data_IF_242941163199
#
_entry.id   IF_242941163199
#
_cell.length_a   1.000
_cell.length_b   1.000
_cell.length_c   1.000
_cell.angle_alpha   90.00
_cell.angle_beta   90.00
_cell.angle_gamma   90.00
#
_symmetry.space_group_name_H-M   'P 1'
#
loop_
_entity.id
_entity.type
_entity.pdbx_description
1 polymer ?
#
# COMPACT_ATOMS: atom_id res chain seq x y z
N UNK A 1 41.82 -12.23 -3.26
CA UNK A 1 41.40 -11.76 -4.79
C UNK A 1 40.80 -11.08 -4.79
N UNK A 2 40.11 -10.30 -3.46
CA UNK A 2 39.03 -9.06 -3.44
C UNK A 2 39.86 -8.48 -3.22
N UNK A 3 41.17 -7.89 -2.18
CA UNK A 3 42.25 -6.81 -2.01
C UNK A 3 42.60 -5.64 -2.83
N UNK A 4 42.46 -6.17 -3.98
CA UNK A 4 42.58 -5.36 -5.32
C UNK A 4 41.50 -4.46 -6.05
N UNK A 5 40.37 -4.84 -5.72
CA UNK A 5 39.19 -4.13 -6.14
C UNK A 5 39.57 -2.51 -6.19
N UNK A 6 39.50 -1.15 -6.95
CA UNK A 6 39.40 -0.09 -6.99
C UNK A 6 38.50 0.60 -5.81
N UNK A 7 38.47 1.57 -4.96
CA UNK A 7 37.63 1.95 -4.01
C UNK A 7 36.14 2.38 -4.30
N UNK A 8 36.32 2.95 -5.93
CA UNK A 8 35.44 3.44 -6.94
C UNK A 8 33.98 2.12 -7.11
N UNK A 9 34.69 0.95 -7.42
CA UNK A 9 33.82 -0.03 -7.54
C UNK A 9 33.28 -0.45 -6.51
N UNK A 10 33.95 -1.06 -5.49
CA UNK A 10 33.56 -0.84 -4.15
C UNK A 10 32.23 0.04 -3.57
N UNK A 11 32.54 1.38 -3.32
CA UNK A 11 31.37 2.05 -3.01
C UNK A 11 30.11 2.12 -4.35
N UNK A 12 30.43 1.45 -5.19
CA UNK A 12 29.30 0.88 -6.29
C UNK A 12 28.79 -0.22 -5.29
N UNK A 13 29.49 -1.08 -5.37
CA UNK A 13 28.68 -2.52 -4.65
C UNK A 13 27.72 -1.90 -3.16
N UNK A 14 28.73 -0.88 -2.45
CA UNK A 14 27.42 -0.88 -1.46
C UNK A 14 26.22 -0.10 -1.67
N UNK A 15 26.35 0.59 -2.80
CA UNK A 15 25.33 1.39 -3.19
C UNK A 15 24.12 -0.04 -3.73
N UNK A 16 24.50 -0.56 -3.76
CA UNK A 16 23.56 -1.86 -3.86
C UNK A 16 22.83 -2.68 -3.08
N UNK A 17 23.30 -2.61 -2.12
CA UNK A 17 22.95 -2.88 -0.62
C UNK A 17 22.02 -2.08 0.03
N UNK A 18 20.95 -2.42 0.31
CA UNK A 18 19.74 -1.33 0.62
C UNK A 18 19.82 -2.10 2.24
N UNK A 19 19.91 -2.92 3.23
CA UNK A 19 19.91 -3.17 4.26
C UNK A 19 21.12 -2.59 5.27
N UNK A 20 20.61 -1.73 5.84
CA UNK A 20 21.79 -1.40 6.90
C UNK A 20 22.64 -1.84 7.64
N UNK A 21 21.72 -3.57 7.98
CA UNK A 21 22.40 -4.54 9.13
C UNK A 21 23.40 -5.07 7.70
N UNK A 22 23.35 -5.43 6.58
CA UNK A 22 23.91 -5.46 5.73
C UNK A 22 25.53 -5.30 5.60
N UNK A 23 25.12 -3.96 5.19
CA UNK A 23 26.49 -2.69 5.55
C UNK A 23 27.29 -2.67 6.38
N UNK A 24 26.61 -2.81 8.07
CA UNK A 24 27.07 -2.91 8.84
C UNK A 24 27.81 -4.21 8.82
N UNK A 25 27.87 -5.51 8.52
CA UNK A 25 28.63 -6.79 8.30
C UNK A 25 29.10 -6.52 7.29
N UNK A 26 29.09 -5.71 6.47
CA UNK A 26 30.70 -5.49 5.10
C UNK A 26 31.78 -4.93 6.14
N UNK A 27 31.52 -4.03 7.01
CA UNK A 27 32.25 -3.10 7.56
C UNK A 27 33.14 -4.25 8.56
N UNK A 28 32.54 -5.43 8.81
CA UNK A 28 33.57 -6.20 9.71
C UNK A 28 34.40 -7.03 8.99
N UNK A 29 34.43 -7.00 7.34
CA UNK A 29 35.14 -7.93 6.54
C UNK A 29 36.74 -7.74 6.38
N UNK A 30 37.17 -6.28 6.42
CA UNK A 30 38.55 -5.48 6.71
C UNK A 30 38.63 -4.20 6.39
N UNK A 31 39.96 -3.69 6.82
CA UNK A 31 39.87 -2.39 7.10
C UNK A 31 39.51 -1.67 5.99
N UNK A 32 39.88 -1.72 4.45
CA UNK A 32 39.82 -1.36 3.24
C UNK A 32 37.63 -0.87 3.57
N UNK A 33 37.23 -2.00 3.82
CA UNK A 33 35.90 -2.40 3.84
C UNK A 33 34.94 -1.60 4.77
N UNK A 34 35.78 -1.13 6.18
CA UNK A 34 35.19 -0.04 7.01
C UNK A 34 35.68 1.16 6.37
N UNK A 35 35.20 1.79 5.19
CA UNK A 35 35.29 2.93 4.56
C UNK A 35 34.30 4.08 5.35
N UNK A 36 34.62 5.45 5.32
CA UNK A 36 33.89 6.31 5.90
C UNK A 36 32.71 6.35 5.42
N UNK A 37 32.48 6.65 4.03
CA UNK A 37 31.04 6.64 3.06
C UNK A 37 30.44 5.78 3.26
N UNK A 38 30.69 3.93 3.58
CA UNK A 38 29.94 2.71 3.76
C UNK A 38 29.20 3.29 5.02
N UNK A 39 30.19 3.43 6.49
CA UNK A 39 29.29 4.37 7.58
C UNK A 39 28.41 5.06 7.22
N UNK A 40 28.62 6.24 6.28
CA UNK A 40 27.60 7.22 6.00
C UNK A 40 26.26 6.52 5.01
N UNK A 41 26.16 5.70 4.12
CA UNK A 41 25.11 4.93 3.55
C UNK A 41 24.83 4.20 4.30
N UNK A 42 25.58 3.63 5.71
CA UNK A 42 24.45 3.02 6.61
C UNK A 42 23.93 3.73 7.63
N UNK A 43 23.89 5.00 7.77
CA UNK A 43 23.43 5.89 8.51
C UNK A 43 22.62 6.92 7.62
N UNK A 44 22.83 6.57 6.55
CA UNK A 44 22.00 7.51 5.74
C UNK A 44 20.95 7.24 4.80
N UNK A 45 21.05 5.77 4.18
CA UNK A 45 20.18 5.23 3.81
C UNK A 45 19.03 4.58 3.92
N UNK A 46 18.25 4.73 5.39
CA UNK A 46 17.16 4.80 5.61
C UNK A 46 16.76 5.75 6.90
N UNK A 47 15.96 6.80 6.66
CA UNK A 47 15.97 8.69 7.81
C UNK A 47 14.40 8.04 8.21
N UNK A 48 13.98 7.83 9.38
CA UNK A 48 12.66 8.04 9.77
C UNK A 48 12.48 10.20 10.18
N UNK A 49 11.53 10.42 10.04
CA UNK A 49 11.32 11.52 10.93
C UNK A 49 10.10 11.31 11.53
N UNK A 50 10.38 11.46 12.94
CA UNK A 50 9.33 11.98 13.79
C UNK A 50 8.32 12.55 14.37
N UNK A 51 9.74 14.26 13.95
CA UNK A 51 8.78 15.46 14.36
C UNK A 51 9.65 16.75 13.76
N UNK A 52 9.49 17.66 13.77
CA UNK A 52 9.80 19.25 13.81
C UNK A 52 11.09 19.47 14.19
N UNK A 53 11.60 19.00 14.91
CA UNK A 53 13.05 18.87 15.27
C UNK A 53 13.49 17.79 14.70
N UNK A 54 13.62 17.12 14.29
CA UNK A 54 14.67 15.81 13.76
C UNK A 54 14.36 16.43 12.16
N UNK A 55 13.44 16.82 11.35
CA UNK A 55 13.43 17.61 10.34
C UNK A 55 14.39 18.55 10.39
N UNK A 56 14.65 19.86 11.71
CA UNK A 56 15.31 21.12 11.83
C UNK A 56 16.55 20.38 11.96
N UNK A 57 17.02 19.27 12.81
CA UNK A 57 18.53 18.87 12.88
C UNK A 57 18.74 18.48 11.33
N UNK A 58 18.21 17.42 10.60
CA UNK A 58 18.64 16.70 9.39
C UNK A 58 18.33 17.92 8.52
N UNK A 59 18.16 18.86 8.44
CA UNK A 59 17.87 20.04 7.59
C UNK A 59 19.49 20.79 7.53
N UNK A 60 19.87 21.60 8.86
CA UNK A 60 20.86 21.84 9.21
C UNK A 60 21.95 20.67 8.94
N UNK A 61 22.00 19.55 9.36
CA UNK A 61 22.81 18.85 8.62
C UNK A 61 23.20 18.45 7.31
N UNK A 62 22.01 18.71 6.41
CA UNK A 62 22.46 18.23 4.81
C UNK A 62 22.51 19.54 4.62
N UNK A 63 22.03 20.68 4.82
CA UNK A 63 22.58 21.61 4.52
C UNK A 63 24.44 22.25 4.29
N UNK A 64 24.53 21.04 5.38
CA UNK A 64 26.39 21.85 5.35
C UNK A 64 27.18 20.62 4.62
N UNK A 65 26.07 19.59 4.23
CA UNK A 65 26.91 18.02 3.54
C UNK A 65 25.92 17.96 2.24
N UNK A 66 25.89 19.17 1.37
CA UNK A 66 24.33 18.41 0.07
C UNK A 66 25.19 17.50 -0.21
N UNK A 67 26.38 17.14 -0.83
CA UNK A 67 26.62 15.76 -1.18
C UNK A 67 26.13 14.64 -1.08
N UNK A 68 25.74 14.80 0.52
CA UNK A 68 25.64 13.25 0.70
C UNK A 68 24.35 12.77 0.60
N UNK A 69 23.30 13.84 -0.25
CA UNK A 69 22.10 13.28 -0.25
C UNK A 69 22.31 12.00 -1.58
N UNK A 70 23.29 11.76 -2.31
CA UNK A 70 23.47 10.32 -2.70
C UNK A 70 23.17 9.30 -2.21
N UNK A 71 23.55 9.08 -0.55
CA UNK A 71 23.46 7.93 0.13
C UNK A 71 21.83 7.75 0.97
N UNK A 72 20.86 8.64 0.76
CA UNK A 72 19.78 8.97 0.96
C UNK A 72 18.76 8.16 -0.08
N UNK A 73 18.09 6.85 0.53
CA UNK A 73 17.58 5.77 -0.20
C UNK A 73 16.23 5.97 0.24
N UNK A 74 15.74 5.76 1.66
CA UNK A 74 14.62 5.91 2.06
C UNK A 74 14.22 7.05 3.13
N UNK A 75 13.33 7.40 2.99
CA UNK A 75 12.77 8.58 4.01
C UNK A 75 11.21 7.49 4.59
N UNK A 76 11.17 7.86 6.16
CA UNK A 76 9.80 7.50 6.32
C UNK A 76 9.40 8.71 7.38
N UNK A 77 7.94 8.72 6.71
CA UNK A 77 7.25 9.97 7.51
C UNK A 77 6.88 8.84 8.83
N UNK A 78 6.89 9.62 10.22
CA UNK A 78 6.04 8.37 10.99
C UNK A 78 4.75 8.93 11.89
N UNK A 79 3.98 8.35 12.60
CA UNK A 79 2.58 8.43 12.34
C UNK A 79 2.52 9.82 13.16
N UNK A 80 1.80 10.65 13.16
CA UNK A 80 1.67 11.59 13.72
C UNK A 80 2.27 13.35 12.86
N UNK A 81 3.19 12.84 12.29
CA UNK A 81 3.97 13.45 11.44
C UNK A 81 3.52 14.79 11.25
N UNK A 82 3.84 16.13 11.20
CA UNK A 82 3.49 17.32 11.23
C UNK A 82 4.56 18.59 10.37
N UNK A 83 4.43 17.93 9.25
CA UNK A 83 5.39 19.27 8.61
C UNK A 83 5.34 20.27 8.59
N UNK A 84 6.73 21.02 8.24
CA UNK A 84 6.79 22.64 8.25
C UNK A 84 7.18 23.52 7.11
N UNK A 85 7.61 24.51 6.65
CA UNK A 85 8.09 24.96 5.77
C UNK A 85 10.14 24.99 6.15
N UNK A 86 10.44 23.95 7.01
CA UNK A 86 11.13 23.50 7.70
C UNK A 86 11.47 22.52 6.42
N UNK A 87 10.38 21.78 6.51
CA UNK A 87 10.47 20.39 5.89
C UNK A 87 10.60 20.77 4.11
N UNK A 88 9.56 21.46 4.07
CA UNK A 88 9.76 22.06 2.19
C UNK A 88 10.86 22.22 2.08
N UNK A 89 12.19 23.29 2.80
CA UNK A 89 13.45 23.76 2.81
C UNK A 89 14.10 22.19 2.88
N UNK A 90 13.87 21.19 3.62
CA UNK A 90 14.62 19.89 3.36
C UNK A 90 14.54 19.43 1.88
N UNK A 91 13.68 19.10 1.46
CA UNK A 91 13.28 18.28 0.34
C UNK A 91 13.88 18.79 -0.85
N UNK A 92 14.45 20.67 -1.08
CA UNK A 92 15.04 20.79 -2.05
C UNK A 92 16.87 19.91 -2.13
N UNK A 93 17.25 19.40 -0.53
CA UNK A 93 18.25 18.62 -0.48
C UNK A 93 18.11 17.13 -0.39
N UNK A 94 16.96 16.61 -0.65
CA UNK A 94 17.02 15.56 0.38
C UNK A 94 16.29 14.93 -1.14
N UNK A 95 15.24 15.28 -1.93
CA UNK A 95 14.19 14.35 -2.76
C UNK A 95 15.01 14.38 -4.14
N UNK A 96 16.01 13.63 -4.35
CA UNK A 96 16.82 13.17 -5.48
C UNK A 96 16.55 12.29 -6.20
N UNK A 97 16.69 12.53 -7.42
CA UNK A 97 16.90 10.90 -8.10
C UNK A 97 16.76 9.54 -7.50
N UNK A 98 17.86 9.07 -6.75
CA UNK A 98 18.26 8.56 -5.73
C UNK A 98 17.50 8.15 -4.75
N UNK A 99 16.63 9.04 -4.15
CA UNK A 99 15.35 8.33 -3.57
C UNK A 99 14.37 7.40 -3.92
N UNK A 100 14.58 6.15 -3.34
CA UNK A 100 14.09 5.01 -3.58
C UNK A 100 12.37 5.13 -3.17
N UNK A 101 12.14 5.29 -1.58
CA UNK A 101 11.26 5.34 -1.24
C UNK A 101 11.31 6.65 -0.52
N UNK A 102 10.11 7.00 -0.17
CA UNK A 102 9.17 8.04 0.70
C UNK A 102 8.21 7.94 1.21
N UNK A 103 7.74 7.21 2.34
CA UNK A 103 6.91 6.63 2.75
C UNK A 103 6.12 7.43 4.16
N UNK A 104 5.00 7.48 4.25
CA UNK A 104 4.06 7.89 5.52
C UNK A 104 2.88 8.39 5.60
N UNK A 105 2.60 8.70 6.32
CA UNK A 105 1.37 9.69 5.92
C UNK A 105 1.35 11.37 6.42
N UNK A 106 0.75 11.88 5.24
CA UNK A 106 0.23 13.29 5.32
C UNK A 106 -1.15 13.90 5.85
N UNK A 107 -1.03 14.90 6.79
CA UNK A 107 -2.95 14.41 7.42
C UNK A 107 -3.01 15.68 6.89
N UNK A 108 -2.87 16.50 5.90
CA UNK A 108 -3.59 17.85 5.22
C UNK A 108 -3.41 17.74 4.29
N UNK A 109 -4.56 17.94 3.09
CA UNK A 109 -4.48 18.24 1.42
C UNK A 109 -2.98 19.68 1.30
N UNK A 110 -2.02 18.84 1.40
CA UNK A 110 -0.54 19.18 0.76
C UNK A 110 -0.24 19.15 -0.75
N UNK A 111 -0.98 20.07 -1.10
CA UNK A 111 -0.75 20.86 -2.49
C UNK A 111 0.47 21.15 -2.79
N UNK A 112 0.97 21.87 -1.48
CA UNK A 112 2.65 22.67 -1.26
C UNK A 112 3.56 21.56 -1.42
N UNK A 113 3.09 20.59 -0.45
CA UNK A 113 4.19 19.08 -0.58
C UNK A 113 4.37 18.68 -1.87
N UNK A 114 3.40 18.77 -2.49
CA UNK A 114 3.10 17.93 -4.09
C UNK A 114 3.54 18.65 -5.32
N UNK A 115 3.14 20.11 -5.26
CA UNK A 115 3.59 21.44 -6.17
C UNK A 115 5.37 21.25 -5.75
N UNK A 116 6.05 21.07 -4.81
CA UNK A 116 7.45 20.76 -4.40
C UNK A 116 7.83 19.77 -4.88
N UNK A 117 7.57 18.97 -5.32
CA UNK A 117 7.86 17.81 -5.56
C UNK A 117 8.45 17.99 -7.09
N UNK A 118 6.67 18.31 -7.65
CA UNK A 118 6.92 18.63 -8.83
C UNK A 118 7.81 19.67 -9.33
N UNK A 119 8.17 20.98 -8.83
CA UNK A 119 9.33 21.66 -9.03
C UNK A 119 11.03 21.17 -8.96
N UNK A 120 11.07 20.40 -7.86
CA UNK A 120 12.27 19.47 -7.73
C UNK A 120 12.30 18.89 -9.17
N UNK A 121 11.64 17.79 -9.82
CA UNK A 121 11.57 17.65 -10.57
C UNK A 121 11.76 17.93 -11.99
N UNK A 122 11.24 18.91 -12.31
CA UNK A 122 11.05 19.54 -13.77
C UNK A 122 12.69 20.56 -13.30
N UNK A 123 12.86 20.80 -12.37
CA UNK A 123 14.38 21.47 -12.24
C UNK A 123 15.92 20.25 -12.47
N UNK A 124 15.01 19.69 -11.96
CA UNK A 124 16.18 18.15 -12.31
C UNK A 124 16.96 18.26 -13.86
N UNK A 125 18.12 18.08 -13.58
CA UNK A 125 18.78 17.59 -14.84
C UNK A 125 19.09 16.44 -15.78
N UNK A 126 18.99 15.22 -13.88
CA UNK A 126 18.39 14.19 -14.33
C UNK A 126 17.28 13.40 -14.74
N UNK A 127 16.98 12.88 -15.26
CA UNK A 127 15.39 12.65 -15.80
C UNK A 127 14.92 10.99 -15.42
N UNK A 128 16.34 10.44 -14.74
CA UNK A 128 16.03 8.50 -14.22
C UNK A 128 15.67 8.88 -13.07
N UNK A 129 14.77 8.83 -12.17
CA UNK A 129 14.33 8.71 -10.85
C UNK A 129 14.03 7.54 -10.72
N UNK A 130 14.30 6.92 -9.25
CA UNK A 130 13.78 5.18 -8.59
C UNK A 130 12.83 5.40 -7.63
N UNK A 131 11.83 6.07 -7.62
CA UNK A 131 11.00 6.18 -6.44
C UNK A 131 9.78 5.28 -6.58
N UNK A 132 9.59 4.67 -6.04
CA UNK A 132 9.26 3.31 -6.11
C UNK A 132 7.75 3.56 -5.03
N UNK A 133 7.75 4.38 -3.90
CA UNK A 133 6.88 4.50 -3.03
C UNK A 133 6.46 6.46 -2.32
N UNK A 134 5.54 6.46 -2.73
CA UNK A 134 5.24 7.90 -2.55
C UNK A 134 4.73 8.00 -0.88
N UNK A 135 4.84 9.29 -0.10
CA UNK A 135 3.54 9.72 1.05
C UNK A 135 2.02 9.41 0.42
N UNK A 136 1.17 8.54 1.71
CA UNK A 136 0.26 8.54 1.40
C UNK A 136 -0.52 10.25 1.82
N UNK A 137 -1.41 10.91 0.52
CA UNK A 137 -2.41 11.71 1.34
C UNK A 137 -3.69 11.20 1.75
N UNK A 138 -4.00 11.74 2.94
CA UNK A 138 -5.17 11.37 3.42
C UNK A 138 -6.08 11.60 2.72
N UNK A 139 -6.54 12.90 1.74
CA UNK A 139 -7.31 12.70 0.93
C UNK A 139 -7.00 13.35 -0.46
N UNK A 140 -7.59 12.48 -1.67
CA UNK A 140 -7.27 13.01 -3.18
C UNK A 140 -7.55 14.35 -3.51
N UNK A 141 -6.14 14.73 -4.16
CA UNK A 141 -5.71 15.92 -4.69
C UNK A 141 -5.56 15.63 -5.97
N UNK A 142 -5.76 16.66 -6.86
CA UNK A 142 -5.22 16.68 -7.90
C UNK A 142 -3.63 16.89 -8.45
N UNK A 143 -3.49 17.25 -7.49
CA UNK A 143 -1.98 17.55 -7.20
C UNK A 143 -0.79 16.26 -7.07
N UNK A 144 -1.64 15.82 -5.71
CA UNK A 144 -1.13 14.16 -5.29
C UNK A 144 -1.15 13.57 -6.95
N UNK A 145 -2.20 13.43 -7.14
CA UNK A 145 -2.61 12.48 -8.49
C UNK A 145 -1.38 12.61 -9.65
N UNK A 146 -1.23 14.35 -9.90
CA UNK A 146 -0.43 14.33 -10.92
C UNK A 146 1.07 14.28 -10.70
N UNK A 147 1.19 14.26 -9.09
CA UNK A 147 2.83 13.87 -8.61
C UNK A 147 2.88 11.87 -8.94
N UNK A 148 2.12 11.56 -8.57
CA UNK A 148 2.35 10.08 -8.93
C UNK A 148 2.16 9.92 -10.65
N UNK A 149 1.58 10.52 -11.23
CA UNK A 149 1.91 10.16 -13.11
C UNK A 149 2.90 10.84 -13.28
N UNK A 150 3.92 11.98 -12.76
CA UNK A 150 5.34 12.21 -12.74
C UNK A 150 6.70 10.88 -12.72
N UNK A 151 5.72 10.07 -12.12
CA UNK A 151 6.67 9.00 -11.52
C UNK A 151 6.16 7.58 -11.80
N UNK A 152 5.17 7.38 -12.81
CA UNK A 152 4.62 6.53 -12.84
C UNK A 152 4.99 5.38 -13.37
N UNK A 153 6.73 5.50 -13.87
CA UNK A 153 7.35 4.31 -14.58
C UNK A 153 8.17 3.54 -13.36
N UNK A 154 8.38 4.26 -12.36
CA UNK A 154 8.97 3.52 -11.30
C UNK A 154 7.88 3.45 -10.25
N UNK A 155 6.93 3.96 -9.98
CA UNK A 155 6.35 3.48 -8.83
C UNK A 155 5.80 2.28 -8.69
N UNK A 156 5.66 1.97 -7.35
CA UNK A 156 5.53 0.42 -7.49
C UNK A 156 4.06 0.54 -6.44
N UNK A 157 4.10 1.20 -5.54
CA UNK A 157 2.97 1.49 -4.24
C UNK A 157 2.36 2.56 -4.71
N UNK A 158 0.92 2.36 -4.18
CA UNK A 158 0.26 3.68 -4.57
C UNK A 158 -1.12 3.69 -4.03
N UNK A 159 -1.71 4.57 -3.30
CA UNK A 159 -3.28 4.39 -2.66
C UNK A 159 -3.53 5.98 -2.51
N UNK A 160 -5.02 5.47 -3.35
CA UNK A 160 -6.00 6.33 -3.75
C UNK A 160 -6.95 6.34 -2.46
N UNK A 161 -6.82 7.82 -2.12
CA UNK A 161 -8.74 7.61 -1.08
C UNK A 161 -10.13 8.40 -1.96
N UNK A 162 -10.66 8.19 -2.79
CA UNK A 162 -11.64 9.27 -3.61
C UNK A 162 -12.84 9.30 -2.81
N UNK A 163 -12.82 9.13 -2.00
CA UNK A 163 -14.30 9.87 -0.80
C UNK A 163 -14.19 11.06 -0.19
N UNK A 164 -13.33 11.49 -0.07
CA UNK A 164 -13.28 12.93 0.63
C UNK A 164 -13.92 14.10 -0.35
N UNK A 165 -14.16 13.68 -2.11
CA UNK A 165 -13.69 14.84 -2.83
C UNK A 165 -15.65 14.49 -2.99
N UNK A 166 -15.85 15.94 -3.01
CA UNK A 166 -17.07 16.48 -3.62
C UNK A 166 -18.07 16.19 -4.82
N UNK A 167 -18.51 15.73 -4.98
CA UNK A 167 -18.90 14.48 -5.81
C UNK A 167 -18.48 14.52 -6.68
N UNK A 168 -17.29 14.22 -7.31
CA UNK A 168 -16.89 13.63 -8.27
C UNK A 168 -18.06 12.62 -9.09
N UNK A 169 -18.03 13.53 -9.92
CA UNK A 169 -19.23 12.75 -11.00
C UNK A 169 -18.91 11.27 -11.33
N UNK A 170 -18.83 10.22 -11.31
CA UNK A 170 -18.48 9.40 -11.86
C UNK A 170 -17.26 9.26 -13.29
N UNK A 171 -17.71 10.56 -14.02
CA UNK A 171 -16.64 10.71 -14.91
C UNK A 171 -15.30 11.19 -14.55
N UNK A 172 -14.72 11.84 -12.97
CA UNK A 172 -13.27 11.54 -12.92
C UNK A 172 -12.79 10.78 -12.28
N UNK A 173 -13.46 9.56 -11.47
CA UNK A 173 -13.11 8.40 -11.16
C UNK A 173 -12.95 7.86 -12.32
N UNK A 174 -13.25 7.36 -13.48
CA UNK A 174 -13.18 6.92 -14.60
C UNK A 174 -11.80 7.10 -15.23
N UNK A 175 -11.35 8.80 -15.21
CA UNK A 175 -10.67 9.28 -15.90
C UNK A 175 -8.95 9.11 -15.11
N UNK A 176 -9.03 8.97 -13.76
CA UNK A 176 -7.76 8.81 -12.80
C UNK A 176 -7.47 6.83 -12.99
N UNK A 177 -8.98 6.06 -13.07
CA UNK A 177 -8.60 4.69 -13.27
C UNK A 177 -8.08 4.68 -14.69
N UNK A 178 -8.54 5.31 -15.80
CA UNK A 178 -7.94 5.35 -17.09
C UNK A 178 -6.33 5.71 -17.17
N UNK A 179 -6.16 6.36 -16.40
CA UNK A 179 -4.17 6.75 -16.06
C UNK A 179 -3.88 5.90 -15.50
N UNK A 180 -4.02 4.59 -14.62
CA UNK A 180 -3.33 3.69 -14.23
C UNK A 180 -2.99 2.98 -14.75
N UNK A 181 -3.37 2.59 -16.15
CA UNK A 181 -3.16 1.44 -17.36
C UNK A 181 -1.50 2.02 -17.40
N UNK A 182 -0.79 3.57 -16.96
CA UNK A 182 0.27 3.83 -17.16
C UNK A 182 1.22 3.59 -16.39
N UNK A 183 1.30 2.82 -15.41
CA UNK A 183 2.25 2.45 -14.47
C UNK A 183 2.10 1.21 -14.34
N UNK A 184 3.61 1.26 -14.95
CA UNK A 184 4.21 -0.82 -15.68
C UNK A 184 4.65 -0.89 -14.43
N UNK A 185 5.50 -0.53 -13.21
CA UNK A 185 6.04 -1.07 -11.96
C UNK A 185 5.01 -1.02 -10.81
N UNK A 186 3.45 -0.95 -11.09
CA UNK A 186 2.57 -1.01 -9.93
C UNK A 186 2.57 -2.52 -9.78
N UNK A 187 3.36 -2.36 -8.34
CA UNK A 187 2.74 -4.13 -7.73
C UNK A 187 1.58 -3.27 -6.54
N UNK A 188 1.45 -2.68 -6.00
CA UNK A 188 0.38 -2.39 -5.22
C UNK A 188 -0.51 -1.50 -5.13
N UNK A 189 -1.73 -1.32 -5.12
CA UNK A 189 -2.81 -0.87 -5.39
C UNK A 189 -3.85 -0.60 -4.16
N UNK A 190 -3.98 0.43 -3.18
CA UNK A 190 -4.97 0.55 -2.88
C UNK A 190 -5.93 1.45 -3.31
N UNK A 191 -6.45 1.59 -3.14
CA UNK A 191 -7.89 2.34 -3.77
C UNK A 191 -9.61 2.40 -2.98
N UNK A 192 -9.53 3.49 -2.68
CA UNK A 192 -10.82 3.61 -1.61
C UNK A 192 -11.89 4.94 -2.30
N UNK A 193 -13.26 4.60 -2.56
CA UNK A 193 -14.39 5.20 -3.07
C UNK A 193 -15.11 4.82 -3.58
N UNK A 194 -15.96 5.70 -4.68
CA UNK A 194 -17.45 5.50 -5.28
C UNK A 194 -16.81 4.67 -6.39
N UNK A 195 -16.67 3.21 -6.56
CA UNK A 195 -16.45 2.60 -7.68
C UNK A 195 -17.55 1.36 -8.19
N UNK A 196 -18.14 1.19 -8.91
CA UNK A 196 -18.70 0.18 -9.69
C UNK A 196 -17.81 -1.05 -10.10
N UNK A 197 -18.67 -2.26 -10.21
CA UNK A 197 -18.12 -3.54 -10.81
C UNK A 197 -17.59 -3.48 -12.07
N UNK A 198 -18.09 -2.58 -12.58
CA UNK A 198 -17.33 -2.30 -14.13
C UNK A 198 -16.26 -1.92 -14.18
N UNK A 199 -16.21 -0.68 -13.21
CA UNK A 199 -15.06 0.30 -12.97
C UNK A 199 -13.73 -0.57 -12.17
N UNK A 200 -14.08 -1.70 -11.33
CA UNK A 200 -13.00 -2.84 -10.52
C UNK A 200 -12.80 -3.18 -12.12
N UNK A 201 -13.74 -3.92 -12.81
CA UNK A 201 -13.27 -5.07 -14.00
C UNK A 201 -12.45 -4.62 -14.68
N UNK A 202 -12.52 -3.02 -15.41
CA UNK A 202 -11.61 -2.39 -16.19
C UNK A 202 -10.78 -2.01 -15.93
N UNK A 203 -10.52 -1.26 -14.34
CA UNK A 203 -9.18 -1.18 -13.77
C UNK A 203 -8.58 -2.28 -13.70
N UNK A 204 -8.60 -3.45 -12.70
CA UNK A 204 -7.70 -5.13 -12.88
C UNK A 204 -7.85 -5.74 -14.31
N UNK A 205 -8.44 -5.04 -15.96
CA UNK A 205 -7.97 -5.43 -16.77
C UNK A 205 -6.65 -4.51 -17.59
N UNK A 206 -6.94 -3.48 -16.97
CA UNK A 206 -5.71 -2.51 -17.38
C UNK A 206 -4.18 -2.42 -16.63
N UNK A 207 -4.53 -2.73 -15.23
CA UNK A 207 -3.44 -3.12 -14.40
C UNK A 207 -3.13 -4.62 -14.07
N UNK A 208 -3.06 -5.94 -15.12
CA UNK A 208 -2.82 -7.07 -15.00
C UNK A 208 -1.29 -7.34 -14.32
N UNK A 209 -0.92 -6.48 -13.15
CA UNK A 209 0.69 -7.07 -12.95
C UNK A 209 0.49 -6.85 -11.18
N UNK A 210 -0.05 -6.10 -10.74
CA UNK A 210 -0.85 -6.02 -9.29
C UNK A 210 -0.24 -7.24 -8.67
N UNK A 211 0.20 -7.37 -7.58
CA UNK A 211 0.34 -8.60 -6.83
C UNK A 211 -0.03 -8.39 -5.40
N UNK A 212 -0.47 -6.94 -5.22
CA UNK A 212 -1.52 -6.31 -3.84
C UNK A 212 -2.65 -5.27 -4.15
N UNK A 213 -3.64 -5.99 -3.78
CA UNK A 213 -4.70 -4.83 -4.20
C UNK A 213 -5.45 -4.46 -2.43
N UNK A 214 -6.27 -3.65 -2.36
CA UNK A 214 -6.47 -3.21 -1.50
C UNK A 214 -8.06 -2.40 -1.70
N UNK A 215 -9.14 -2.69 -1.76
CA UNK A 215 -10.24 -1.86 -2.78
C UNK A 215 -11.26 -1.82 -1.24
N UNK A 216 -11.56 -0.96 -1.45
CA UNK A 216 -12.83 -0.21 -0.20
C UNK A 216 -13.80 0.75 -0.90
N UNK A 217 -14.90 -0.15 -1.36
CA UNK A 217 -15.84 0.75 -2.65
C UNK A 217 -17.18 1.38 -1.78
N UNK A 218 -17.13 2.64 -1.89
CA UNK A 218 -18.68 3.17 -1.13
C UNK A 218 -19.91 2.56 -2.11
N UNK A 219 -20.83 2.90 -1.06
CA UNK A 219 -22.68 2.43 -1.78
C UNK A 219 -22.78 1.63 -2.77
N UNK A 220 -22.28 1.09 -2.98
CA UNK A 220 -22.95 -0.07 -4.16
C UNK A 220 -24.21 -0.50 -3.92
N UNK A 221 -24.96 -0.18 -3.02
CA UNK A 221 -26.51 -0.26 -3.03
C UNK A 221 -27.48 0.24 -3.68
N UNK A 222 -27.39 -1.06 -4.76
CA UNK A 222 -28.27 -1.06 -5.76
C UNK A 222 -28.97 -2.19 -6.03
N UNK A 223 -30.42 -2.80 -5.87
CA UNK A 223 -31.07 -4.07 -6.31
C UNK A 223 -30.40 -4.65 -8.00
N UNK A 224 -30.21 -3.58 -8.67
CA UNK A 224 -29.96 -3.46 -10.06
C UNK A 224 -28.49 -4.47 -10.35
N UNK A 225 -27.52 -3.96 -9.44
CA UNK A 225 -26.09 -4.35 -9.27
C UNK A 225 -25.90 -5.86 -8.91
N UNK A 226 -26.81 -6.80 -8.40
CA UNK A 226 -26.92 -7.65 -7.63
C UNK A 226 -26.60 -8.91 -8.97
N UNK A 227 -27.92 -8.58 -9.68
CA UNK A 227 -27.65 -9.53 -10.78
C UNK A 227 -27.39 -9.77 -12.18
N UNK A 228 -25.94 -7.99 -12.21
CA UNK A 228 -25.27 -7.87 -13.13
C UNK A 228 -24.31 -8.40 -13.36
N UNK A 229 -23.71 -8.60 -12.44
CA UNK A 229 -21.94 -8.79 -12.36
C UNK A 229 -21.28 -9.99 -12.66
N UNK A 230 -22.66 -10.88 -12.77
CA UNK A 230 -22.55 -11.93 -13.74
C UNK A 230 -21.77 -12.16 -15.34
N UNK A 231 -22.82 -10.66 -15.70
CA UNK A 231 -22.10 -10.34 -17.15
C UNK A 231 -21.20 -9.94 -17.54
N UNK A 232 -20.42 -9.13 -16.68
CA UNK A 232 -19.29 -8.56 -16.69
C UNK A 232 -18.09 -9.17 -16.72
N UNK A 233 -18.18 -9.64 -18.25
CA UNK A 233 -17.05 -10.31 -19.12
C UNK A 233 -15.50 -9.90 -18.39
N UNK A 234 -14.42 -10.20 -17.79
CA UNK A 234 -13.42 -9.98 -17.31
C UNK A 234 -12.36 -10.75 -17.57
N UNK A 235 -11.27 -10.56 -18.17
CA UNK A 235 -10.10 -11.65 -18.37
C UNK A 235 -9.60 -11.64 -16.75
N UNK A 236 -9.11 -12.64 -16.42
CA UNK A 236 -8.61 -13.52 -15.61
C UNK A 236 -7.37 -12.99 -15.18
N UNK A 237 -6.70 -12.66 -14.07
CA UNK A 237 -5.60 -12.01 -13.55
C UNK A 237 -5.08 -12.31 -12.51
N UNK A 238 -3.68 -12.84 -13.39
CA UNK A 238 -3.19 -14.63 -12.56
C UNK A 238 -2.24 -13.96 -11.71
N UNK A 239 -2.00 -12.62 -11.74
CA UNK A 239 -0.73 -11.66 -11.50
C UNK A 239 -1.33 -11.39 -9.39
N UNK A 240 -2.25 -11.54 -9.42
CA UNK A 240 -2.62 -11.08 -7.65
C UNK A 240 -2.73 -12.07 -6.99
N UNK A 241 -1.54 -11.97 -5.69
CA UNK A 241 -1.56 -13.01 -4.41
C UNK A 241 -2.37 -12.31 -3.53
N UNK A 242 -2.26 -11.27 -3.42
CA UNK A 242 -2.63 -10.55 -1.98
C UNK A 242 -4.10 -9.66 -2.44
N UNK A 243 -5.10 -10.37 -1.50
CA UNK A 243 -6.80 -9.45 -2.00
C UNK A 243 -7.01 -8.82 -0.69
N UNK A 244 -7.03 -7.34 -0.74
CA UNK A 244 -7.75 -6.74 1.13
C UNK A 244 -8.91 -6.15 0.59
N UNK A 245 -10.06 -6.40 1.25
CA UNK A 245 -11.55 -5.84 1.13
C UNK A 245 -11.81 -5.20 1.87
N UNK A 246 -11.67 -3.95 1.96
CA UNK A 246 -12.20 -3.12 3.08
C UNK A 246 -13.78 -2.88 3.74
N UNK A 247 -13.86 -1.95 4.70
CA UNK A 247 -15.13 -2.03 4.93
C UNK A 247 -16.51 -1.69 4.07
N UNK A 248 -17.70 -2.38 4.21
CA UNK A 248 -18.75 -2.09 3.35
C UNK A 248 -18.73 -2.74 2.30
N UNK A 249 -17.84 -3.92 1.87
CA UNK A 249 -18.05 -4.60 0.72
C UNK A 249 -19.21 -5.46 0.51
N UNK A 250 -19.98 -5.47 -0.74
CA UNK A 250 -21.04 -6.47 -0.79
C UNK A 250 -20.56 -7.54 -0.99
N UNK A 251 -21.10 -8.50 -0.89
CA UNK A 251 -20.51 -10.42 -0.80
C UNK A 251 -20.44 -10.47 -2.72
N UNK A 252 -21.37 -10.08 -3.20
CA UNK A 252 -21.33 -10.40 -4.71
C UNK A 252 -19.57 -9.63 -5.39
N UNK A 253 -19.32 -8.68 -4.43
CA UNK A 253 -18.34 -8.13 -5.49
C UNK A 253 -17.36 -9.14 -4.74
N UNK A 254 -17.00 -9.66 -3.44
CA UNK A 254 -16.21 -10.71 -2.78
C UNK A 254 -15.67 -11.61 -4.60
N UNK A 255 -17.20 -12.04 -4.34
CA UNK A 255 -17.85 -13.22 -5.69
C UNK A 255 -16.95 -13.48 -6.70
N UNK A 256 -17.71 -11.32 -7.31
CA UNK A 256 -16.85 -11.39 -8.78
C UNK A 256 -15.04 -11.18 -8.72
N UNK A 257 -14.72 -10.41 -7.40
CA UNK A 257 -13.44 -10.76 -7.54
C UNK A 257 -12.90 -12.31 -7.49
N UNK A 258 -13.55 -13.07 -6.53
CA UNK A 258 -12.80 -14.34 -6.68
C UNK A 258 -13.01 -14.78 -8.23
N UNK A 259 -14.00 -15.01 -8.70
CA UNK A 259 -13.91 -15.32 -10.23
C UNK A 259 -12.94 -14.70 -11.72
N UNK A 260 -12.45 -13.52 -10.78
CA UNK A 260 -11.45 -13.12 -11.86
C UNK A 260 -10.31 -13.07 -11.56
N UNK A 261 -9.69 -13.23 -10.35
CA UNK A 261 -8.67 -13.29 -9.12
C UNK A 261 -8.57 -14.78 -8.71
N UNK A 262 -8.25 -15.59 -9.69
CA UNK A 262 -7.97 -17.58 -9.40
C UNK A 262 -6.87 -17.63 -8.81
N UNK A 263 -5.89 -16.91 -8.50
CA UNK A 263 -4.60 -16.87 -7.72
C UNK A 263 -3.84 -16.32 -6.77
N UNK A 264 -5.35 -15.85 -5.79
CA UNK A 264 -5.22 -15.02 -4.60
C UNK A 264 -5.02 -16.01 -3.38
N UNK A 265 -3.69 -15.98 -3.26
CA UNK A 265 -3.28 -16.41 -2.00
C UNK A 265 -3.23 -16.24 -0.51
N UNK A 266 -3.53 -14.99 -0.26
CA UNK A 266 -3.82 -14.44 0.89
C UNK A 266 -5.16 -13.39 0.69
N UNK A 267 -6.10 -13.16 1.53
CA UNK A 267 -7.62 -12.73 1.87
C UNK A 267 -7.79 -11.87 2.95
N UNK A 268 -7.73 -10.61 3.08
CA UNK A 268 -8.09 -9.84 3.86
C UNK A 268 -9.47 -9.20 3.99
N UNK A 269 -10.26 -9.59 4.56
CA UNK A 269 -11.86 -9.20 4.56
C UNK A 269 -12.29 -8.53 6.03
N UNK A 270 -12.33 -7.03 5.65
CA UNK A 270 -12.88 -5.63 7.20
C UNK A 270 -14.87 -6.03 6.53
N UNK A 271 -15.17 -7.15 7.17
CA UNK A 271 -17.34 -7.34 7.22
C UNK A 271 -18.01 -6.04 7.85
N UNK A 272 -17.15 -5.59 8.82
CA UNK A 272 -17.46 -4.68 10.09
C UNK A 272 -18.87 -4.27 9.36
N UNK A 273 -19.03 -3.80 8.63
CA UNK A 273 -20.10 -1.97 8.60
C UNK A 273 -20.69 -2.73 7.61
N UNK A 274 -20.94 -3.68 6.90
CA UNK A 274 -22.33 -3.91 5.56
C UNK A 274 -23.32 -5.71 6.05
N UNK A 275 -22.65 -6.39 7.09
CA UNK A 275 -23.52 -7.51 7.21
C UNK A 275 -23.83 -7.58 8.63
N UNK A 276 -24.29 -6.23 9.54
CA UNK A 276 -25.06 -6.75 10.97
C UNK A 276 -26.34 -6.93 10.50
N UNK A 277 -26.81 -7.05 9.09
CA UNK A 277 -28.31 -7.31 9.10
C UNK A 277 -28.46 -9.00 8.74
N UNK A 278 -27.14 -9.45 8.00
CA UNK A 278 -26.76 -10.68 7.12
C UNK A 278 -26.24 -11.80 7.88
N UNK A 279 -25.80 -12.23 8.64
CA UNK A 279 -25.29 -13.81 9.74
C UNK A 279 -25.25 -14.50 8.71
N UNK A 280 -25.93 -14.70 7.91
CA UNK A 280 -25.90 -16.09 6.66
C UNK A 280 -24.75 -15.10 5.57
N UNK A 281 -24.40 -14.19 5.30
CA UNK A 281 -24.09 -13.75 4.42
C UNK A 281 -21.95 -14.19 4.37
N UNK A 282 -22.13 -14.52 5.44
CA UNK A 282 -20.61 -15.40 6.38
C UNK A 282 -20.33 -16.18 5.42
N UNK A 283 -21.62 -17.71 5.08
CA UNK A 283 -21.26 -18.67 4.81
C UNK A 283 -21.12 -18.33 2.95
N UNK A 284 -21.95 -17.46 2.54
CA UNK A 284 -21.16 -16.76 1.01
C UNK A 284 -20.07 -16.47 0.96
N UNK A 285 -19.56 -15.86 1.72
CA UNK A 285 -17.75 -14.98 2.01
C UNK A 285 -17.31 -16.52 2.16
N UNK A 286 -17.41 -17.54 3.11
CA UNK A 286 -16.19 -18.53 3.08
C UNK A 286 -16.51 -19.13 1.83
N UNK A 287 -17.29 -19.29 1.04
CA UNK A 287 -17.79 -20.48 0.17
C UNK A 287 -16.66 -19.53 -0.75
N UNK A 288 -17.09 -18.63 -0.88
CA UNK A 288 -16.29 -17.79 -1.91
C UNK A 288 -15.07 -17.90 -2.10
N UNK A 289 -14.52 -17.49 -0.73
CA UNK A 289 -13.18 -17.82 -0.40
C UNK A 289 -12.40 -19.61 -0.28
N UNK A 290 -13.04 -20.86 -0.95
CA UNK A 290 -13.02 -21.91 -0.17
C UNK A 290 -11.84 -22.43 -0.73
N UNK A 291 -10.87 -21.65 -1.74
CA UNK A 291 -9.77 -21.91 -2.37
C UNK A 291 -8.98 -21.59 -1.79
N UNK A 292 -8.89 -20.00 -1.60
CA UNK A 292 -8.23 -19.08 -0.72
C UNK A 292 -7.06 -19.78 0.40
N UNK A 293 -5.44 -20.17 0.25
CA UNK A 293 -5.08 -20.58 1.43
C UNK A 293 -5.45 -19.86 2.49
N UNK A 294 -5.28 -18.40 2.46
CA UNK A 294 -5.11 -17.98 3.67
C UNK A 294 -5.67 -16.90 3.84
N UNK A 295 -6.53 -16.73 4.65
CA UNK A 295 -7.81 -15.90 4.99
C UNK A 295 -7.92 -15.20 6.24
N UNK A 296 -7.99 -13.90 6.82
CA UNK A 296 -8.46 -13.11 7.51
C UNK A 296 -9.64 -12.30 7.48
N UNK A 297 -10.66 -12.86 8.14
CA UNK A 297 -11.81 -11.64 8.02
C UNK A 297 -12.65 -11.15 9.51
N UNK A 298 -12.91 -10.02 9.31
CA UNK A 298 -13.48 -9.87 10.70
C UNK A 298 -14.55 -9.27 9.98
N UNK A 299 -15.61 -9.61 10.88
CA UNK A 299 -17.27 -9.58 10.87
C UNK A 299 -17.79 -9.03 12.30
N UNK A 300 -19.08 -8.27 11.98
CA UNK A 300 -20.00 -7.75 13.69
C UNK A 300 -21.09 -8.87 13.66
N UNK A 301 -20.72 -9.74 14.56
CA UNK A 301 -22.11 -10.42 14.85
C UNK A 301 -23.32 -9.84 15.27
N UNK A 302 -24.48 -10.18 15.31
CA UNK A 302 -25.62 -9.63 15.46
C UNK A 302 -25.93 -11.07 16.08
N UNK A 303 -25.88 -11.27 17.25
CA UNK A 303 -26.46 -13.14 17.99
C UNK A 303 -28.34 -12.93 18.01
N UNK A 304 -28.84 -11.88 17.88
CA UNK A 304 -30.32 -12.31 17.83
C UNK A 304 -30.51 -12.99 16.43
N UNK A 305 -29.78 -12.64 15.48
CA UNK A 305 -29.86 -13.52 13.81
C UNK A 305 -29.13 -14.43 14.07
N UNK A 306 -27.80 -14.97 14.07
CA UNK A 306 -27.41 -16.47 14.65
C UNK A 306 -26.37 -16.76 15.80
N UNK A 307 -26.34 -17.58 16.61
CA UNK A 307 -25.65 -17.88 17.27
C UNK A 307 -23.81 -18.18 16.84
N UNK A 308 -22.89 -17.92 17.77
CA UNK A 308 -21.70 -17.80 17.42
C UNK A 308 -21.53 -19.36 17.22
N UNK A 309 -21.89 -20.07 17.57
CA UNK A 309 -21.72 -21.29 17.71
C UNK A 309 -21.88 -22.35 16.50
N UNK A 310 -23.22 -21.79 15.49
CA UNK A 310 -23.59 -22.18 14.62
C UNK A 310 -22.33 -22.02 13.50
N UNK A 311 -21.70 -20.37 13.78
CA UNK A 311 -20.69 -20.07 12.50
C UNK A 311 -19.69 -20.86 13.04
N UNK A 312 -19.33 -21.43 14.35
CA UNK A 312 -17.94 -21.96 14.42
C UNK A 312 -18.28 -23.47 14.38
N UNK A 313 -19.36 -24.14 14.06
CA UNK A 313 -19.87 -25.18 13.62
C UNK A 313 -19.28 -25.71 12.18
N UNK A 314 -19.88 -24.25 11.55
CA UNK A 314 -19.96 -24.83 10.40
C UNK A 314 -18.40 -24.01 9.73
N UNK A 315 -17.95 -23.53 10.14
CA UNK A 315 -16.07 -23.09 9.99
C UNK A 315 -15.44 -24.34 10.12
N UNK A 316 -15.62 -25.18 11.11
CA UNK A 316 -14.73 -26.08 12.14
C UNK A 316 -15.42 -27.47 11.07
N UNK A 317 -16.66 -27.54 10.34
CA UNK A 317 -16.73 -28.75 9.64
C UNK A 317 -16.02 -28.26 8.19
N UNK A 318 -16.05 -27.37 7.30
CA UNK A 318 -15.58 -27.11 6.48
C UNK A 318 -13.63 -26.79 6.42
N UNK A 319 -12.98 -26.33 7.20
CA UNK A 319 -11.53 -26.34 7.40
C UNK A 319 -11.24 -26.17 8.86
N UNK A 320 -10.74 -27.30 9.30
CA UNK A 320 -10.03 -27.91 10.01
C UNK A 320 -8.79 -27.09 10.45
N UNK A 321 -8.25 -26.00 10.14
CA UNK A 321 -7.02 -25.33 9.79
C UNK A 321 -7.81 -23.77 10.38
N UNK A 322 -8.83 -23.38 10.30
CA UNK A 322 -9.29 -21.95 10.78
C UNK A 322 -9.39 -21.85 12.37
N UNK A 323 -9.55 -20.84 12.82
CA UNK A 323 -9.94 -20.64 14.15
C UNK A 323 -10.22 -19.35 13.87
N UNK A 324 -11.47 -18.89 15.06
CA UNK A 324 -12.54 -18.00 15.86
C UNK A 324 -12.49 -17.79 17.07
N UNK A 325 -11.79 -16.46 16.75
CA UNK A 325 -11.24 -15.33 18.07
C UNK A 325 -13.11 -14.38 18.36
N UNK A 326 -13.60 -14.65 19.70
CA UNK A 326 -14.70 -13.72 19.93
C UNK A 326 -14.31 -12.97 21.09
N UNK A 327 -14.51 -11.20 20.68
CA UNK A 327 -14.14 -10.27 21.70
C UNK A 327 -15.50 -8.94 21.10
N UNK A 328 -15.47 -8.30 22.18
CA UNK A 328 -16.63 -7.20 22.75
C UNK A 328 -15.90 -5.89 22.28
N UNK A 329 -16.36 -5.09 21.36
CA UNK A 329 -15.42 -3.94 20.86
C UNK A 329 -15.97 -2.66 21.78
N UNK A 330 -15.16 -1.99 21.45
CA UNK A 330 -15.06 -0.26 22.20
C UNK A 330 -16.03 0.06 22.34
N UNK A 331 -17.22 -0.12 21.27
CA UNK A 331 -18.70 0.16 20.97
C UNK A 331 -19.70 -1.18 21.89
N UNK A 332 -19.23 -1.90 22.57
CA UNK A 332 -20.21 -3.02 23.15
C UNK A 332 -20.39 -3.72 21.86
N UNK A 333 -20.04 -3.89 20.47
CA UNK A 333 -20.26 -4.89 19.44
C UNK A 333 -20.04 -6.22 19.35
N UNK A 334 -20.60 -6.95 19.46
CA UNK A 334 -19.67 -8.02 19.49
C UNK A 334 -18.76 -8.82 18.00
N UNK A 335 -17.77 -8.45 18.05
CA UNK A 335 -17.05 -8.73 16.55
C UNK A 335 -16.02 -10.24 16.52
N UNK A 336 -16.17 -11.04 15.45
CA UNK A 336 -15.50 -12.37 15.34
C UNK A 336 -14.16 -12.06 14.38
N UNK A 337 -13.41 -12.79 14.87
CA UNK A 337 -12.00 -12.93 13.84
C UNK A 337 -11.99 -13.80 13.59
N UNK A 338 -12.01 -14.78 11.90
CA UNK A 338 -11.92 -15.75 11.15
C UNK A 338 -10.66 -15.75 10.92
N UNK A 339 -9.66 -16.60 11.13
CA UNK A 339 -8.36 -16.64 10.52
C UNK A 339 -8.16 -18.40 10.25
N UNK A 340 -7.28 -18.18 8.94
CA UNK A 340 -6.73 -19.79 8.18
C UNK A 340 -5.04 -19.70 9.96
N UNK A 341 -5.15 -21.00 10.21
CA UNK A 341 -3.61 -20.91 10.92
C UNK A 341 -2.41 -21.10 9.88
N UNK A 342 -1.47 -19.62 10.04
CA UNK A 342 -0.84 -19.67 9.58
C UNK A 342 0.06 -20.28 9.88
N UNK A 343 0.22 -21.68 9.26
CA UNK A 343 1.88 -22.09 9.43
C UNK A 343 3.23 -21.86 8.46
N UNK A 344 3.87 -20.95 8.88
CA UNK A 344 5.37 -20.87 7.92
C UNK A 344 6.32 -21.98 8.48
N UNK A 345 6.25 -22.64 7.54
CA UNK A 345 7.32 -23.60 7.38
C UNK A 345 8.52 -22.69 6.94
N UNK A 346 9.04 -21.80 7.75
CA UNK A 346 10.47 -21.07 7.75
C UNK A 346 11.16 -22.00 7.60
#
# INVERSE_FOLDING_TARGET
MWNTIPKELYLRIINYINDPKQLEECRLVCTDWNHPDVKLAQHLSHIALYSKTDTSLFYKYMSKHPKRDRFIKHISLENGFNWNRTFLNLMDLVFTPNLEVFEGNLNYNEDFFYYKINTIEKSSSIKHWKLKAMPQNQKFSYMYFKTLLTFKDTLEHITLDLYVYIPVTNVESRRIVKHLKGFTSLRKLSLMGYLNIQEIGDLLQECCHIEELYLEPNRLHGVEVEQNWRNVVSKKMDSLNILKIGKSVPIYVVKYLMSICPNVETIELDGRWDYPRFNHEIFHVLGAIKHVPYFKIKYMLDEKIMELNNIVDFIKADRDDASVEHFINIINAEEIYICSNYKIQK
#
